data_IF_538531792814
#
_entry.id   IF_538531792814
#
_cell.length_a   1.000
_cell.length_b   1.000
_cell.length_c   1.000
_cell.angle_alpha   90.00
_cell.angle_beta   90.00
_cell.angle_gamma   90.00
#
_symmetry.space_group_name_H-M   'P 1'
#
loop_
_entity.id
_entity.type
_entity.pdbx_description
1 polymer ?
#
# COMPACT_ATOMS: atom_id res chain seq x y z
N UNK A 1 -33.93 -0.93 -7.22
CA UNK A 1 -32.61 -1.67 -6.03
C UNK A 1 -31.77 -0.35 -5.66
N UNK A 2 -31.68 0.31 -4.06
CA UNK A 2 -30.84 1.04 -3.81
C UNK A 2 -29.54 0.97 -3.86
N UNK A 3 -28.92 1.74 -4.87
CA UNK A 3 -27.58 1.55 -5.15
C UNK A 3 -26.96 1.96 -3.63
N UNK A 4 -26.37 0.93 -3.69
CA UNK A 4 -25.58 0.91 -2.24
C UNK A 4 -24.13 1.54 -2.66
N UNK A 5 -23.30 2.55 -2.77
CA UNK A 5 -22.58 3.75 -2.45
C UNK A 5 -21.27 3.05 -1.51
N UNK A 6 -20.64 1.84 -2.28
CA UNK A 6 -19.50 1.38 -1.54
C UNK A 6 -18.41 2.59 -1.75
N UNK A 7 -18.11 2.92 -1.06
CA UNK A 7 -16.32 3.38 -1.11
C UNK A 7 -15.40 2.51 -0.95
N UNK A 8 -14.08 2.66 -1.58
CA UNK A 8 -13.43 1.74 -1.64
C UNK A 8 -11.74 2.58 -1.72
N UNK A 9 -11.49 2.37 -0.86
CA UNK A 9 -10.05 2.72 -0.34
C UNK A 9 -9.02 1.78 -0.77
N UNK A 10 -7.60 1.89 -1.05
CA UNK A 10 -6.51 1.04 -1.94
C UNK A 10 -5.20 1.87 -0.88
N UNK A 11 -4.89 1.79 -0.12
CA UNK A 11 -3.89 2.40 0.78
C UNK A 11 -2.93 1.78 0.19
N UNK A 12 -1.42 2.66 -0.53
CA UNK A 12 -0.20 2.21 -0.58
C UNK A 12 0.91 2.76 -0.42
N UNK A 13 1.75 2.18 0.30
CA UNK A 13 2.77 3.28 0.72
C UNK A 13 4.19 2.02 0.72
N UNK A 14 5.37 2.79 1.13
CA UNK A 14 6.51 1.99 0.81
C UNK A 14 7.11 1.24 2.08
N UNK A 15 6.79 2.14 3.19
CA UNK A 15 7.10 1.73 4.74
C UNK A 15 5.51 1.28 5.77
N UNK A 16 5.51 0.01 5.45
CA UNK A 16 4.45 -0.57 6.39
C UNK A 16 4.01 0.09 8.13
N UNK A 17 4.83 0.89 8.65
CA UNK A 17 4.12 1.55 9.96
C UNK A 17 3.33 3.00 9.54
N UNK A 18 3.52 3.43 8.41
CA UNK A 18 2.87 4.56 7.73
C UNK A 18 1.67 4.04 7.43
N UNK A 19 1.57 2.99 6.61
CA UNK A 19 0.25 2.26 5.92
C UNK A 19 -0.59 1.82 7.07
N UNK A 20 0.03 0.86 8.36
CA UNK A 20 -1.27 0.82 9.31
C UNK A 20 -1.33 1.77 10.20
N UNK A 21 -0.86 3.25 10.36
CA UNK A 21 -1.21 3.93 11.21
C UNK A 21 -2.05 4.39 10.54
N UNK A 22 -2.20 4.81 9.19
CA UNK A 22 -3.10 5.43 8.06
C UNK A 22 -4.22 4.66 8.30
N UNK A 23 -4.07 3.21 7.92
CA UNK A 23 -5.62 2.32 7.85
C UNK A 23 -6.10 2.86 9.45
N UNK A 24 -5.48 2.33 10.44
CA UNK A 24 -6.03 2.54 11.70
C UNK A 24 -6.98 3.98 11.99
N UNK A 25 -6.20 5.28 11.61
CA UNK A 25 -6.90 6.37 11.75
C UNK A 25 -7.69 6.19 10.86
N UNK A 26 -8.39 5.93 9.38
CA UNK A 26 -9.50 6.02 8.66
C UNK A 26 -10.21 5.00 8.85
N UNK A 27 -10.08 3.76 10.03
CA UNK A 27 -10.74 2.77 9.84
C UNK A 27 -11.85 3.53 11.44
N UNK A 28 -10.87 4.14 12.34
CA UNK A 28 -11.87 4.97 13.60
C UNK A 28 -12.48 6.12 12.75
N UNK A 29 -12.00 6.82 11.84
CA UNK A 29 -12.99 8.23 11.43
C UNK A 29 -14.57 7.37 11.01
N UNK A 30 -14.19 6.33 10.18
CA UNK A 30 -15.65 5.54 9.48
C UNK A 30 -16.05 5.11 10.47
N UNK A 31 -15.83 4.54 11.89
CA UNK A 31 -16.33 4.20 12.81
C UNK A 31 -16.83 5.70 13.77
N UNK A 32 -16.54 7.01 13.69
CA UNK A 32 -17.20 7.60 14.23
C UNK A 32 -18.61 8.31 13.57
N UNK A 33 -18.35 8.46 12.07
CA UNK A 33 -19.27 8.43 11.46
C UNK A 33 -20.15 7.83 11.02
N UNK A 34 -20.73 6.59 11.67
CA UNK A 34 -21.12 5.86 11.55
C UNK A 34 -21.42 4.41 10.42
N UNK A 35 -20.30 4.84 9.74
CA UNK A 35 -20.45 3.97 8.14
C UNK A 35 -19.88 2.48 8.79
N UNK A 36 -21.05 1.41 8.36
CA UNK A 36 -20.32 0.41 8.18
C UNK A 36 -18.70 -0.28 7.11
N UNK A 37 -17.79 -0.73 8.12
CA UNK A 37 -16.78 -0.90 7.40
C UNK A 37 -16.72 -2.53 7.44
N UNK A 38 -15.67 -2.58 6.28
CA UNK A 38 -15.18 -3.97 6.11
C UNK A 38 -13.78 -3.56 6.32
N UNK A 39 -13.05 -4.24 7.65
CA UNK A 39 -11.52 -3.88 8.28
C UNK A 39 -10.59 -3.86 6.99
N UNK A 40 -9.51 -3.14 7.42
CA UNK A 40 -8.23 -3.44 6.79
C UNK A 40 -7.96 -4.92 6.09
N UNK A 41 -8.23 -5.04 4.55
CA UNK A 41 -7.55 -6.17 4.03
C UNK A 41 -6.10 -6.42 3.26
N UNK A 42 -5.15 -6.75 4.38
CA UNK A 42 -4.55 -6.59 2.85
C UNK A 42 -3.67 -7.32 2.26
N UNK A 43 -3.44 -6.66 1.09
CA UNK A 43 -3.19 -6.91 -0.63
C UNK A 43 -1.87 -7.22 -0.66
N UNK A 44 -1.62 -8.26 -1.07
CA UNK A 44 -0.15 -8.48 -1.70
C UNK A 44 0.62 -7.69 -2.26
N UNK A 45 1.78 -8.12 -1.65
CA UNK A 45 3.00 -6.54 -1.46
C UNK A 45 3.51 -7.04 -3.10
N UNK A 46 3.18 -5.83 -3.73
CA UNK A 46 4.07 -5.81 -5.28
C UNK A 46 5.96 -5.53 -5.02
N UNK A 47 6.20 -6.56 -5.41
CA UNK A 47 7.37 -5.96 -5.45
C UNK A 47 8.45 -5.93 -6.95
N UNK A 48 9.10 -5.07 -7.08
CA UNK A 48 9.69 -4.63 -8.26
C UNK A 48 11.28 -5.00 -8.09
N UNK A 49 12.12 -5.85 -9.00
CA UNK A 49 13.44 -6.10 -8.55
C UNK A 49 13.87 -5.27 -10.04
N UNK A 50 15.08 -4.44 -9.51
CA UNK A 50 15.55 -3.63 -10.89
C UNK A 50 17.04 -3.90 -10.41
N UNK A 51 18.29 -4.12 -11.65
CA UNK A 51 19.36 -4.71 -11.35
C UNK A 51 19.93 -3.54 -12.44
N UNK A 52 21.00 -2.81 -11.94
CA UNK A 52 21.79 -1.87 -12.38
C UNK A 52 23.83 -2.06 -12.41
N UNK A 53 23.88 -1.71 -13.11
CA UNK A 53 25.36 -2.09 -13.36
C UNK A 53 26.37 -0.84 -12.44
N UNK A 54 27.06 -1.26 -11.68
CA UNK A 54 27.39 -0.60 -10.16
C UNK A 54 28.61 0.31 -11.16
N UNK A 55 29.35 -0.25 -12.15
CA UNK A 55 30.35 1.13 -12.56
C UNK A 55 29.89 1.26 -13.79
N UNK A 56 30.51 2.45 -14.42
CA UNK A 56 29.62 3.01 -16.32
C UNK A 56 31.29 2.38 -17.07
N UNK A 57 31.88 1.61 -16.99
CA UNK A 57 33.43 0.65 -17.40
C UNK A 57 33.55 -0.32 -16.91
N UNK A 58 34.07 -1.34 -17.53
CA UNK A 58 34.87 -2.55 -17.38
C UNK A 58 34.18 -3.80 -16.66
N UNK A 59 33.22 -3.57 -15.50
CA UNK A 59 33.07 -4.39 -14.69
C UNK A 59 31.55 -4.57 -14.58
N UNK A 60 30.90 -6.05 -15.47
CA UNK A 60 29.62 -6.06 -16.27
C UNK A 60 29.07 -7.22 -15.06
N UNK A 61 29.73 -7.96 -14.51
CA UNK A 61 29.39 -8.93 -13.35
C UNK A 61 29.36 -8.16 -11.72
N UNK A 62 29.56 -6.97 -11.68
CA UNK A 62 28.92 -6.12 -10.58
C UNK A 62 27.90 -5.46 -10.85
N UNK A 63 26.51 -6.05 -10.09
CA UNK A 63 25.18 -5.71 -10.37
C UNK A 63 24.99 -5.47 -9.07
N UNK A 64 24.02 -4.73 -8.89
CA UNK A 64 23.12 -3.98 -7.62
C UNK A 64 21.89 -3.99 -7.99
#
# INVERSE_FOLDING_TARGET
>A
MAVNEKIRFKIKGYDHATVDIAAAKIVEAAKRSGARVSGPIPLPTDKEVVTILRAVHKYKDSRE
#
